data_IF_212581920828
#
_entry.id   IF_212581920828
#
_cell.length_a   1.000
_cell.length_b   1.000
_cell.length_c   1.000
_cell.angle_alpha   90.00
_cell.angle_beta   90.00
_cell.angle_gamma   90.00
#
_symmetry.space_group_name_H-M   'P 1'
#
loop_
_entity.id
_entity.type
_entity.pdbx_description
1 polymer ?
#
# COMPACT_ATOMS: atom_id res chain seq x y z
N UNK A 1 23.32 22.41 -1.38
CA UNK A 1 22.15 22.58 -1.77
C UNK A 1 21.93 22.78 -3.28
N UNK A 2 22.54 23.49 -4.45
CA UNK A 2 22.30 23.10 -5.37
C UNK A 2 22.54 21.98 -6.54
N UNK A 3 23.24 20.84 -6.01
CA UNK A 3 23.65 19.51 -6.35
C UNK A 3 22.25 18.56 -6.15
N UNK A 4 21.61 18.53 -4.57
CA UNK A 4 20.42 17.78 -3.97
C UNK A 4 19.28 18.47 -5.00
N UNK A 5 19.05 19.90 -4.94
CA UNK A 5 17.79 20.84 -5.93
C UNK A 5 17.84 20.14 -7.26
N UNK A 6 19.08 20.43 -8.28
CA UNK A 6 19.01 19.54 -9.85
C UNK A 6 19.26 17.92 -9.81
N UNK A 7 19.30 17.39 -8.64
CA UNK A 7 18.88 15.76 -8.85
C UNK A 7 17.53 15.39 -8.24
N UNK A 8 16.69 16.61 -7.61
CA UNK A 8 15.46 16.50 -7.34
C UNK A 8 14.12 16.68 -9.01
N UNK A 9 15.01 17.63 -9.12
CA UNK A 9 14.58 18.09 -10.31
C UNK A 9 14.42 16.83 -11.63
N UNK A 10 15.50 16.28 -11.57
CA UNK A 10 16.08 15.19 -12.59
C UNK A 10 14.93 13.79 -12.32
N UNK A 11 15.08 13.79 -11.03
CA UNK A 11 13.91 12.60 -10.37
C UNK A 11 12.65 12.83 -11.07
N UNK A 12 11.85 14.21 -10.41
CA UNK A 12 10.82 14.65 -10.99
C UNK A 12 10.30 14.65 -12.72
N UNK A 13 11.04 14.67 -13.32
CA UNK A 13 11.40 14.41 -14.81
C UNK A 13 11.05 13.15 -15.27
N UNK A 14 12.30 12.28 -14.45
CA UNK A 14 12.28 10.89 -14.60
C UNK A 14 10.59 9.98 -14.78
N UNK A 15 10.41 10.87 -13.23
CA UNK A 15 8.92 9.98 -12.84
C UNK A 15 8.03 10.60 -13.81
N UNK A 16 8.12 11.89 -14.65
CA UNK A 16 6.84 11.68 -15.47
C UNK A 16 7.06 11.09 -16.40
N UNK A 17 8.18 10.91 -17.08
CA UNK A 17 8.84 9.92 -18.31
C UNK A 17 8.37 8.58 -18.00
N UNK A 18 8.46 7.83 -16.64
CA UNK A 18 7.98 6.69 -16.80
C UNK A 18 6.78 6.33 -16.97
N UNK A 19 5.86 6.97 -16.09
CA UNK A 19 4.62 7.28 -16.12
C UNK A 19 3.65 7.32 -17.36
N UNK A 20 4.05 8.06 -17.75
CA UNK A 20 3.59 8.29 -19.09
C UNK A 20 3.97 6.85 -19.97
N UNK A 21 4.84 5.53 -19.63
CA UNK A 21 5.00 4.73 -20.45
C UNK A 21 4.11 3.65 -19.11
N UNK A 22 3.28 4.16 -18.28
CA UNK A 22 2.55 3.47 -17.49
C UNK A 22 3.80 2.05 -16.72
N UNK A 23 4.90 2.25 -16.53
CA UNK A 23 5.91 1.71 -15.54
C UNK A 23 6.66 1.77 -14.01
N UNK A 24 5.62 2.87 -13.49
CA UNK A 24 5.82 2.81 -12.64
C UNK A 24 5.43 2.42 -11.18
N UNK A 25 5.49 1.71 -10.41
CA UNK A 25 4.58 1.57 -9.18
C UNK A 25 4.89 1.69 -7.73
N UNK A 26 3.65 2.58 -7.63
CA UNK A 26 3.97 3.33 -6.44
C UNK A 26 3.84 1.77 -5.04
N UNK A 27 4.56 1.85 -4.42
CA UNK A 27 4.84 0.80 -3.01
C UNK A 27 4.62 1.36 -1.68
N UNK A 28 3.34 1.50 -1.31
CA UNK A 28 2.93 2.27 0.30
C UNK A 28 3.03 1.53 1.19
N UNK A 29 3.79 1.77 2.34
CA UNK A 29 4.36 1.48 3.66
C UNK A 29 2.69 2.61 5.04
N UNK A 30 3.32 1.85 5.73
CA UNK A 30 2.51 2.32 6.64
C UNK A 30 2.35 4.45 6.86
N UNK A 31 3.58 4.67 6.50
CA UNK A 31 4.14 6.15 6.41
C UNK A 31 3.00 7.06 5.84
N UNK A 32 2.09 6.29 4.73
CA UNK A 32 1.58 7.28 3.55
C UNK A 32 0.42 7.89 4.60
N UNK A 33 0.07 7.15 5.18
CA UNK A 33 -0.91 7.42 6.18
C UNK A 33 -1.13 8.84 7.37
N UNK A 34 0.28 9.07 7.66
CA UNK A 34 0.30 10.19 7.95
C UNK A 34 0.75 11.14 7.24
N UNK A 35 0.85 11.35 5.71
CA UNK A 35 1.11 12.41 4.90
C UNK A 35 0.36 13.30 5.79
N UNK A 36 0.50 14.51 5.89
CA UNK A 36 -0.03 15.86 6.50
C UNK A 36 -0.01 15.92 7.86
N UNK A 37 0.01 15.12 8.53
CA UNK A 37 -0.03 15.12 9.96
C UNK A 37 0.88 15.83 10.34
N UNK A 38 0.64 16.91 11.50
CA UNK A 38 1.73 17.90 12.07
C UNK A 38 2.59 16.91 12.74
N UNK A 39 4.06 17.11 12.59
CA UNK A 39 5.14 15.83 12.94
C UNK A 39 5.72 16.88 14.75
N UNK A 40 5.45 17.92 14.99
CA UNK A 40 5.61 17.96 16.34
C UNK A 40 4.79 17.83 17.19
N UNK A 41 3.63 17.35 16.84
CA UNK A 41 2.34 16.68 18.01
C UNK A 41 2.72 15.27 18.39
N UNK A 42 3.00 14.73 17.73
CA UNK A 42 3.22 12.92 17.98
C UNK A 42 4.43 12.13 18.80
N UNK A 43 5.50 12.93 18.98
CA UNK A 43 6.44 12.91 19.64
C UNK A 43 6.12 12.99 21.25
N UNK A 44 5.18 13.60 21.63
CA UNK A 44 5.00 14.29 23.15
C UNK A 44 3.48 13.41 23.26
N UNK A 45 3.22 12.87 22.41
CA UNK A 45 1.06 12.35 23.05
C UNK A 45 0.97 10.78 22.51
N UNK A 46 2.21 9.91 22.88
CA UNK A 46 1.31 8.41 22.18
C UNK A 46 0.01 8.06 22.03
N UNK A 47 -1.17 8.59 22.56
CA UNK A 47 -2.71 8.47 22.24
C UNK A 47 -3.06 9.35 20.93
N UNK A 48 -2.37 10.23 21.09
CA UNK A 48 -3.13 11.41 20.11
C UNK A 48 -3.47 10.96 18.69
N UNK A 49 -3.09 10.23 18.43
CA UNK A 49 -3.65 9.64 16.56
C UNK A 49 -4.75 9.09 17.21
N UNK A 50 -5.46 8.43 18.35
CA UNK A 50 -6.44 8.34 18.32
C UNK A 50 -7.90 9.24 18.90
N UNK A 51 -7.16 10.55 18.94
CA UNK A 51 -7.98 11.67 19.67
C UNK A 51 -8.01 12.35 18.48
N UNK A 52 -6.78 12.71 17.14
CA UNK A 52 -7.38 13.51 16.10
C UNK A 52 -7.73 12.07 14.80
N UNK A 53 -8.68 11.28 15.29
CA UNK A 53 -8.86 10.19 14.03
C UNK A 53 -7.91 9.84 13.44
N UNK A 54 -6.27 9.51 13.36
CA UNK A 54 -5.57 9.40 12.11
C UNK A 54 -5.11 8.23 12.71
N UNK A 55 -4.72 7.34 11.45
CA UNK A 55 -4.00 5.55 11.68
C UNK A 55 -2.85 5.66 12.60
N UNK A 56 -2.45 5.11 13.15
CA UNK A 56 -1.81 4.55 14.16
C UNK A 56 0.25 4.87 13.03
N UNK A 57 1.02 4.46 13.56
CA UNK A 57 2.29 3.86 13.10
C UNK A 57 2.40 2.80 13.33
N UNK A 58 3.62 1.46 13.16
CA UNK A 58 4.10 0.41 13.76
C UNK A 58 4.41 0.40 15.59
N UNK A 59 5.10 1.75 15.54
CA UNK A 59 5.17 1.86 17.27
C UNK A 59 4.04 2.09 17.87
N UNK A 60 2.88 2.73 18.24
CA UNK A 60 1.94 3.26 17.97
C UNK A 60 0.84 2.05 17.90
N UNK A 61 0.51 1.21 17.33
CA UNK A 61 -0.24 0.24 16.74
C UNK A 61 0.02 -1.00 17.89
N UNK A 62 1.69 -0.99 18.44
CA UNK A 62 2.35 -1.96 19.22
C UNK A 62 1.47 -1.78 20.60
N UNK A 63 1.91 -0.52 20.90
CA UNK A 63 1.79 0.24 22.43
C UNK A 63 0.22 -0.06 22.81
N UNK A 64 -0.75 0.08 21.80
CA UNK A 64 -1.89 0.36 22.18
C UNK A 64 -2.33 -1.29 22.00
N UNK A 65 -2.15 -2.45 20.90
CA UNK A 65 -2.23 -3.75 21.18
C UNK A 65 -1.53 -3.93 22.55
N UNK A 66 -0.32 -3.33 23.26
CA UNK A 66 0.64 -3.96 24.26
C UNK A 66 -0.83 -3.45 25.51
N UNK A 67 -1.05 -2.62 25.83
CA UNK A 67 -1.66 -1.95 26.29
C UNK A 67 -3.57 -3.19 26.56
N UNK A 68 -3.69 -2.97 25.47
CA UNK A 68 -5.19 -3.73 25.40
C UNK A 68 -5.34 -5.29 25.85
N UNK A 69 -4.05 -5.69 25.67
CA UNK A 69 -3.91 -7.28 25.54
C UNK A 69 -2.65 -7.48 26.85
N UNK A 70 -2.70 -6.42 27.54
CA UNK A 70 -1.82 -6.59 28.87
C UNK A 70 -0.35 -7.04 28.89
N UNK A 71 0.21 -6.46 27.67
CA UNK A 71 1.51 -7.08 27.65
C UNK A 71 2.45 -6.65 27.97
N UNK A 72 3.34 -7.00 29.07
CA UNK A 72 4.01 -6.35 30.60
C UNK A 72 5.75 -5.92 30.02
N UNK A 73 6.13 -6.23 29.08
CA UNK A 73 7.98 -5.64 28.24
C UNK A 73 7.88 -4.82 27.81
N UNK A 74 8.34 -3.42 28.89
CA UNK A 74 8.37 -1.63 28.47
C UNK A 74 9.90 -1.83 27.21
N UNK A 75 10.66 -2.58 27.24
CA UNK A 75 11.71 -3.07 26.07
C UNK A 75 11.22 -3.11 25.07
N UNK A 76 9.95 -3.48 24.39
CA UNK A 76 9.70 -4.61 23.48
C UNK A 76 8.18 -4.15 23.42
N UNK A 77 7.78 -3.56 23.96
CA UNK A 77 6.05 -2.55 23.64
C UNK A 77 6.04 -1.78 22.57
N UNK A 78 7.12 -1.14 21.88
CA UNK A 78 7.36 -0.70 20.27
C UNK A 78 7.67 -1.76 19.04
N UNK A 79 7.99 -2.88 19.02
CA UNK A 79 7.53 -4.38 18.86
C UNK A 79 6.48 -4.67 18.37
N UNK A 80 5.99 -4.35 17.03
CA UNK A 80 4.28 -4.99 16.85
C UNK A 80 5.00 -6.20 16.59
N UNK A 81 5.71 -7.08 16.29
CA UNK A 81 5.47 -7.99 15.84
C UNK A 81 5.94 -8.84 17.08
N UNK A 82 6.64 -8.63 18.14
CA UNK A 82 6.61 -9.29 19.08
C UNK A 82 5.09 -9.02 20.31
N UNK A 83 4.62 -8.00 20.25
CA UNK A 83 3.66 -8.08 20.85
C UNK A 83 2.62 -8.58 20.08
N UNK A 84 2.16 -8.59 18.86
CA UNK A 84 1.12 -9.56 18.04
C UNK A 84 1.23 -11.05 18.36
N UNK A 85 2.67 -11.56 18.51
CA UNK A 85 3.03 -13.02 18.40
C UNK A 85 2.49 -13.29 20.06
N UNK A 86 2.82 -12.26 20.89
CA UNK A 86 2.34 -12.57 22.67
C UNK A 86 0.95 -12.89 22.61
N UNK A 87 0.32 -11.74 21.86
CA UNK A 87 -0.96 -11.86 21.73
C UNK A 87 -1.50 -13.16 21.46
N UNK A 88 -1.07 -13.49 20.11
CA UNK A 88 -1.91 -14.52 19.56
C UNK A 88 -1.73 -15.82 20.47
N UNK A 89 -0.56 -16.11 21.08
CA UNK A 89 -0.17 -17.35 21.47
C UNK A 89 -0.89 -17.10 23.09
N UNK A 90 -1.30 -15.81 23.92
CA UNK A 90 -2.17 -15.82 25.19
C UNK A 90 -3.31 -15.89 25.23
N UNK A 91 -3.87 -14.79 23.93
CA UNK A 91 -5.10 -14.82 24.09
C UNK A 91 -5.85 -15.78 22.87
N UNK A 92 -5.21 -15.84 21.62
CA UNK A 92 -5.51 -16.43 20.37
C UNK A 92 -5.80 -15.74 19.13
N UNK A 93 -5.68 -16.01 17.73
CA UNK A 93 -6.18 -15.23 16.77
C UNK A 93 -7.22 -14.04 16.48
N UNK A 94 -8.48 -14.82 17.36
CA UNK A 94 -9.56 -14.47 16.90
C UNK A 94 -9.49 -12.54 17.54
N UNK A 95 -9.37 -12.70 18.96
CA UNK A 95 -9.57 -11.74 19.92
C UNK A 95 -8.57 -10.58 19.01
N UNK A 96 -7.24 -10.83 18.51
CA UNK A 96 -6.20 -9.83 17.83
C UNK A 96 -6.97 -9.46 16.62
N UNK A 97 -7.59 -10.34 15.84
CA UNK A 97 -8.00 -9.94 14.57
C UNK A 97 -9.64 -8.83 14.75
N UNK A 98 -10.43 -9.37 15.74
CA UNK A 98 -11.31 -8.64 16.04
C UNK A 98 -11.01 -7.36 16.60
N UNK A 99 -10.39 -6.80 17.25
CA UNK A 99 -9.48 -5.29 17.85
C UNK A 99 -8.42 -4.94 16.45
N UNK A 100 -7.99 -5.57 15.60
CA UNK A 100 -7.54 -4.84 14.36
C UNK A 100 -8.59 -4.56 13.27
N UNK A 101 -9.57 -5.29 12.78
CA UNK A 101 -10.99 -5.17 12.75
C UNK A 101 -11.46 -4.00 12.70
N UNK A 102 -11.34 -3.72 14.18
CA UNK A 102 -12.53 -2.25 14.85
C UNK A 102 -11.70 -0.84 15.13
N UNK A 103 -10.07 -1.21 15.01
CA UNK A 103 -9.56 0.01 14.80
C UNK A 103 -9.56 0.43 12.75
N UNK A 104 -9.20 -0.97 12.18
CA UNK A 104 -8.76 -0.60 10.61
C UNK A 104 -10.43 -0.01 9.66
N UNK A 105 -11.57 -0.37 10.72
CA UNK A 105 -12.73 -0.26 9.62
C UNK A 105 -13.02 1.56 10.12
N UNK A 106 -12.44 2.08 11.25
CA UNK A 106 -12.83 3.49 11.66
C UNK A 106 -12.75 4.71 10.56
N UNK A 107 -13.33 5.68 10.68
CA UNK A 107 -13.70 6.78 9.38
C UNK A 107 -11.60 7.50 9.46
N UNK A 108 -10.92 7.37 8.31
CA UNK A 108 -9.40 8.35 8.79
C UNK A 108 -9.42 9.33 7.72
N UNK A 109 -8.98 10.04 7.84
CA UNK A 109 -8.74 10.85 6.65
C UNK A 109 -7.81 10.86 5.11
N UNK A 110 -8.50 10.72 4.36
CA UNK A 110 -7.67 10.57 2.62
C UNK A 110 -6.92 11.73 2.50
N UNK A 111 -5.59 11.36 3.06
CA UNK A 111 -4.55 12.18 2.79
C UNK A 111 -4.37 12.56 0.94
N UNK A 112 -3.28 13.90 1.38
CA UNK A 112 -3.10 14.48 -0.26
C UNK A 112 -2.11 13.49 -1.32
N UNK A 113 -1.21 12.46 -0.47
CA UNK A 113 -0.97 11.36 -1.61
C UNK A 113 -2.09 10.74 -1.69
N UNK A 114 -2.83 10.12 -0.90
CA UNK A 114 -4.19 9.32 -1.62
C UNK A 114 -4.79 9.85 -2.63
N UNK A 115 -4.89 11.10 -2.41
CA UNK A 115 -5.82 12.09 -3.65
C UNK A 115 -4.99 12.31 -4.99
N UNK A 116 -3.85 12.21 -4.52
CA UNK A 116 -2.45 12.38 -5.61
C UNK A 116 -2.71 11.12 -6.49
N UNK A 117 -2.62 10.16 -5.76
CA UNK A 117 -2.48 8.68 -6.75
C UNK A 117 -4.03 8.37 -7.33
N UNK A 118 -5.15 8.55 -6.49
CA UNK A 118 -6.62 8.64 -7.04
C UNK A 118 -6.22 9.63 -8.48
N UNK A 119 -5.68 10.33 -8.54
CA UNK A 119 -6.03 11.77 -9.97
C UNK A 119 -5.28 10.90 -10.56
N UNK A 120 -4.17 10.39 -10.43
CA UNK A 120 -2.91 10.50 -11.57
C UNK A 120 -3.52 9.33 -12.79
N UNK A 121 -4.63 8.22 -12.83
CA UNK A 121 -4.54 7.93 -14.06
C UNK A 121 -5.92 8.71 -15.20
N UNK A 122 -6.89 9.36 -14.06
CA UNK A 122 -7.52 10.08 -14.91
C UNK A 122 -6.48 11.53 -15.53
N UNK A 123 -5.82 12.13 -15.10
CA UNK A 123 -5.21 13.18 -15.56
C UNK A 123 -4.27 12.46 -16.93
N UNK A 124 -4.02 11.51 -16.73
CA UNK A 124 -3.12 10.72 -17.64
C UNK A 124 -3.81 10.11 -18.77
N UNK A 125 -4.84 9.81 -18.39
CA UNK A 125 -5.61 9.67 -19.77
C UNK A 125 -6.15 10.83 -20.45
N UNK A 126 -6.42 11.99 -19.57
CA UNK A 126 -7.03 13.10 -20.38
C UNK A 126 -5.75 13.72 -21.07
N UNK A 127 -4.78 13.42 -20.68
CA UNK A 127 -3.82 13.60 -21.65
C UNK A 127 -3.11 12.89 -22.55
N UNK A 128 -4.06 11.84 -23.00
CA UNK A 128 -3.89 10.59 -23.88
C UNK A 128 -2.99 9.60 -23.86
N UNK A 129 -2.31 9.22 -22.50
CA UNK A 129 -1.54 8.29 -22.36
C UNK A 129 -2.63 7.31 -21.88
N UNK A 130 -2.34 5.74 -21.65
CA UNK A 130 -3.15 4.91 -20.74
C UNK A 130 -3.59 4.58 -19.86
N UNK A 131 -2.83 4.59 -18.81
CA UNK A 131 -3.38 4.38 -17.26
C UNK A 131 -2.48 4.75 -16.56
N UNK A 132 -1.62 5.66 -16.66
CA UNK A 132 -0.08 6.07 -16.10
C UNK A 132 0.29 5.36 -14.33
N UNK A 133 -0.59 4.79 -13.91
CA UNK A 133 -0.53 3.67 -12.61
C UNK A 133 -0.98 2.17 -12.48
N UNK A 134 -0.47 1.63 -13.41
CA UNK A 134 -1.43 -0.05 -13.54
C UNK A 134 -1.63 -0.79 -12.59
N UNK A 135 -0.71 -0.47 -11.31
CA UNK A 135 -0.46 -1.29 -10.16
C UNK A 135 0.32 -0.49 -9.04
N UNK A 136 -0.80 -0.44 -8.21
CA UNK A 136 -0.32 0.13 -6.67
C UNK A 136 0.10 -0.75 -5.60
N UNK A 137 1.03 -1.10 -5.23
CA UNK A 137 1.17 -1.97 -4.18
C UNK A 137 0.87 -1.49 -2.50
N UNK A 138 0.87 -1.95 -1.70
CA UNK A 138 0.46 -1.50 0.01
C UNK A 138 0.67 -3.00 0.71
N UNK A 139 0.91 -2.50 1.85
CA UNK A 139 1.31 -3.19 3.07
C UNK A 139 0.01 -2.66 3.96
N UNK A 140 -0.66 -1.73 3.88
CA UNK A 140 -1.48 -1.11 4.88
C UNK A 140 -2.72 -2.29 4.49
N UNK A 141 -3.53 -1.78 5.96
CA UNK A 141 -4.71 -2.77 6.14
C UNK A 141 -5.69 -2.24 5.70
N UNK A 142 -5.96 -0.75 6.31
CA UNK A 142 -6.77 0.21 5.52
C UNK A 142 -7.66 0.38 4.53
N UNK A 143 -8.57 1.09 4.72
CA UNK A 143 -9.30 1.10 3.04
C UNK A 143 -9.40 2.73 2.44
N UNK A 144 -8.52 3.44 2.83
CA UNK A 144 -8.11 5.17 3.31
C UNK A 144 -7.44 5.52 1.47
N UNK A 145 -6.99 4.31 0.91
CA UNK A 145 -6.61 4.51 -0.67
C UNK A 145 -7.94 4.26 -1.80
N UNK A 146 -8.66 3.17 -0.97
CA UNK A 146 -9.72 2.76 -1.85
C UNK A 146 -10.65 3.56 -1.49
N UNK A 147 -11.11 4.26 -0.69
CA UNK A 147 -11.64 5.36 -0.52
C UNK A 147 -11.46 6.49 -1.21
N UNK A 148 -10.13 7.05 -1.58
CA UNK A 148 -9.47 7.94 -2.17
C UNK A 148 -10.02 7.97 -3.67
N UNK A 149 -10.02 6.52 -4.49
CA UNK A 149 -10.30 5.98 -5.49
C UNK A 149 -11.61 6.16 -5.62
N UNK A 150 -12.33 5.87 -4.98
CA UNK A 150 -13.78 5.95 -4.79
C UNK A 150 -14.41 7.36 -4.79
N UNK A 151 -13.79 8.40 -4.07
CA UNK A 151 -14.42 9.94 -3.76
C UNK A 151 -13.79 10.62 -5.33
N UNK A 152 -12.71 10.05 -6.04
CA UNK A 152 -12.07 10.72 -7.07
C UNK A 152 -13.20 10.01 -8.35
N UNK A 153 -13.81 9.18 -8.29
CA UNK A 153 -14.45 8.60 -9.56
C UNK A 153 -13.61 7.75 -10.21
N UNK A 154 -12.70 7.02 -10.08
CA UNK A 154 -11.59 7.09 -10.39
C UNK A 154 -11.84 5.01 -10.38
N UNK A 155 -12.17 4.37 -11.70
CA UNK A 155 -12.18 2.76 -11.24
C UNK A 155 -10.80 2.21 -11.01
N UNK A 156 -11.38 1.36 -10.18
CA UNK A 156 -9.82 0.34 -9.89
C UNK A 156 -10.56 -1.12 -9.92
N UNK A 157 -9.55 -1.82 -9.47
CA UNK A 157 -9.65 -3.37 -8.83
C UNK A 157 -8.65 -3.24 -7.61
N UNK A 158 -9.12 -3.96 -6.69
CA UNK A 158 -8.64 -4.40 -5.69
C UNK A 158 -8.14 -5.85 -5.69
N UNK A 159 -7.15 -6.23 -5.55
CA UNK A 159 -6.63 -7.78 -5.12
C UNK A 159 -5.62 -7.70 -3.95
N UNK A 160 -6.48 -8.92 -2.66
CA UNK A 160 -5.75 -8.65 -1.24
C UNK A 160 -5.26 -10.15 -1.05
N UNK A 161 -4.33 -10.41 -0.33
CA UNK A 161 -4.10 -11.64 0.48
C UNK A 161 -4.44 -11.68 1.28
N UNK A 162 -4.84 -13.54 1.35
CA UNK A 162 -6.01 -13.99 2.79
C UNK A 162 -5.05 -15.16 2.99
N UNK A 163 -4.82 -14.99 4.32
CA UNK A 163 -4.40 -16.19 5.26
C UNK A 163 -4.83 -17.36 5.03
N UNK A 164 -6.10 -17.44 5.32
CA UNK A 164 -6.93 -18.30 5.05
C UNK A 164 -8.60 -17.95 5.06
N UNK A 165 -9.52 -18.64 4.46
CA UNK A 165 -10.65 -18.22 3.67
C UNK A 165 -11.46 -19.38 2.63
N UNK A 166 -12.09 -19.71 3.34
CA UNK A 166 -12.91 -20.84 2.74
C UNK A 166 -12.18 -22.14 1.96
N UNK A 167 -11.62 -22.22 2.74
CA UNK A 167 -9.93 -23.67 2.66
C UNK A 167 -9.21 -22.75 1.59
N UNK A 168 -9.23 -21.91 1.08
CA UNK A 168 -8.15 -21.25 0.16
C UNK A 168 -7.10 -20.37 1.10
N UNK A 169 -6.24 -21.34 1.96
CA UNK A 169 -4.73 -20.82 2.52
C UNK A 169 -4.06 -20.19 1.68
N UNK A 170 -3.89 -19.04 2.34
CA UNK A 170 -2.76 -18.53 1.33
C UNK A 170 -2.72 -17.97 -0.08
N UNK A 171 -4.01 -17.50 -0.65
CA UNK A 171 -4.54 -17.05 -2.11
C UNK A 171 -4.73 -15.68 -1.81
N UNK A 172 -4.45 -15.20 -2.84
CA UNK A 172 -4.90 -13.75 -3.48
C UNK A 172 -6.25 -13.84 -3.16
N UNK A 173 -7.33 -13.11 -3.65
CA UNK A 173 -8.72 -12.74 -4.13
C UNK A 173 -8.73 -11.21 -4.91
N UNK A 174 -9.86 -11.52 -5.73
CA UNK A 174 -9.38 -10.08 -6.46
C UNK A 174 -11.25 -9.77 -6.36
N UNK A 175 -11.13 -8.38 -6.43
CA UNK A 175 -12.27 -7.82 -6.19
C UNK A 175 -12.92 -6.84 -6.88
N UNK A 176 -13.33 -7.59 -8.65
CA UNK A 176 -13.08 -6.87 -9.79
C UNK A 176 -14.22 -5.17 -9.80
N UNK A 177 -13.85 -4.39 -10.19
CA UNK A 177 -14.67 -2.84 -10.32
C UNK A 177 -14.92 -2.90 -8.79
N UNK A 178 -13.71 -2.83 -7.96
CA UNK A 178 -14.09 -2.71 -5.96
C UNK A 178 -14.29 -1.17 -6.26
N UNK A 179 -13.98 -0.46 -6.87
CA UNK A 179 -14.86 1.24 -6.97
C UNK A 179 -16.31 1.48 -7.08
N UNK A 180 -16.82 0.42 -7.31
CA UNK A 180 -18.33 0.16 -7.66
C UNK A 180 -19.12 0.02 -5.61
N UNK A 181 -17.96 -1.06 -5.73
CA UNK A 181 -18.39 -1.55 -4.18
C UNK A 181 -17.95 -0.68 -3.58
N UNK A 182 -16.92 0.32 -3.40
CA UNK A 182 -16.70 1.45 -2.45
C UNK A 182 -17.41 2.23 -2.11
N UNK A 183 -17.80 2.75 -3.60
CA UNK A 183 -18.53 3.88 -3.85
C UNK A 183 -19.87 3.44 -3.69
N UNK A 184 -21.07 2.55 -3.52
CA UNK A 184 -22.62 1.42 -3.13
C UNK A 184 -21.90 1.60 -1.72
N UNK A 185 -21.08 1.10 -1.06
CA UNK A 185 -20.93 1.17 0.59
C UNK A 185 -20.81 2.77 0.92
N UNK A 186 -20.22 3.37 0.35
CA UNK A 186 -19.86 4.97 0.73
C UNK A 186 -21.47 5.33 0.26
N UNK A 187 -22.36 5.45 -0.12
CA UNK A 187 -23.67 5.98 -0.07
C UNK A 187 -24.16 5.04 0.67
N UNK A 188 -24.11 3.54 1.13
CA UNK A 188 -25.46 3.21 2.10
C UNK A 188 -25.37 3.60 3.07
N UNK A 189 -24.27 3.88 3.71
CA UNK A 189 -23.81 4.74 5.46
C UNK A 189 -23.46 3.21 6.01
N UNK A 190 -22.96 3.40 7.24
CA UNK A 190 -22.99 2.42 8.22
C UNK A 190 -24.06 1.29 8.26
N UNK A 191 -25.30 1.67 7.96
CA UNK A 191 -26.57 0.90 7.77
C UNK A 191 -27.02 -0.05 7.23
N UNK A 192 -26.29 0.39 5.93
CA UNK A 192 -26.95 0.16 4.24
C UNK A 192 -26.89 -1.60 4.60
N UNK A 193 -27.95 -2.01 3.76
CA UNK A 193 -27.90 -3.63 3.08
C UNK A 193 -26.37 -3.76 2.27
N UNK A 194 -25.56 -4.59 3.07
CA UNK A 194 -24.06 -5.10 2.73
C UNK A 194 -24.25 -5.19 1.29
N UNK A 195 -23.91 -5.39 -0.14
CA UNK A 195 -24.43 -5.51 -1.06
C UNK A 195 -23.03 -6.94 -1.38
N UNK A 196 -23.43 -7.76 -2.08
CA UNK A 196 -22.79 -8.95 -2.22
C UNK A 196 -21.22 -8.82 -2.85
N UNK A 197 -20.72 -9.16 -1.53
CA UNK A 197 -18.89 -8.64 -2.12
C UNK A 197 -18.55 -9.75 -3.22
N UNK A 198 -17.75 -9.56 -4.60
CA UNK A 198 -18.09 -10.21 -5.06
C UNK A 198 -16.48 -10.68 -5.23
N UNK A 199 -15.90 -10.92 -4.07
CA UNK A 199 -14.88 -11.64 -3.84
C UNK A 199 -14.43 -13.12 -4.96
N UNK A 200 -13.22 -12.77 -5.57
CA UNK A 200 -12.69 -13.96 -6.74
C UNK A 200 -11.87 -14.43 -6.17
N UNK A 201 -11.63 -15.65 -5.69
CA UNK A 201 -10.42 -16.38 -5.23
C UNK A 201 -9.70 -16.96 -6.91
N UNK A 202 -8.26 -16.42 -6.48
CA UNK A 202 -7.24 -16.45 -7.57
C UNK A 202 -6.49 -18.20 -7.21
N UNK A 203 -7.22 -19.03 -7.54
CA UNK A 203 -6.96 -20.71 -7.34
C UNK A 203 -5.97 -20.47 -8.13
N UNK A 204 -5.41 -20.57 -9.37
CA UNK A 204 -4.83 -20.84 -10.62
C UNK A 204 -3.75 -19.54 -10.79
N UNK A 205 -2.99 -18.94 -9.88
CA UNK A 205 -2.28 -17.69 -10.33
C UNK A 205 -1.64 -17.41 -12.03
N UNK A 206 -1.33 -18.42 -12.03
CA UNK A 206 -0.86 -18.83 -13.81
C UNK A 206 -1.50 -18.58 -14.70
N UNK A 207 -2.65 -19.23 -14.16
CA UNK A 207 -4.15 -19.27 -15.52
C UNK A 207 -5.23 -18.13 -15.33
N UNK A 208 -4.93 -16.86 -14.09
CA UNK A 208 -5.96 -16.18 -13.74
C UNK A 208 -5.51 -15.09 -15.37
N UNK A 209 -6.73 -14.68 -15.53
CA UNK A 209 -7.09 -13.81 -16.82
C UNK A 209 -7.38 -12.48 -16.77
N UNK A 210 -8.18 -12.49 -15.37
CA UNK A 210 -9.32 -11.20 -14.93
C UNK A 210 -8.96 -10.01 -14.64
N UNK A 211 -7.45 -10.08 -14.49
CA UNK A 211 -6.86 -8.80 -14.25
C UNK A 211 -6.75 -7.58 -15.78
N UNK A 212 -7.82 -6.76 -14.92
CA UNK A 212 -7.56 -5.69 -15.80
C UNK A 212 -6.30 -4.73 -16.34
N UNK A 213 -5.15 -5.54 -16.46
CA UNK A 213 -3.65 -4.89 -16.50
C UNK A 213 -3.52 -3.77 -17.31
N UNK A 214 -2.88 -2.39 -17.74
CA UNK A 214 -2.90 -1.57 -18.27
C UNK A 214 -4.08 -0.95 -18.81
N UNK A 215 -5.24 -1.31 -18.69
CA UNK A 215 -6.89 -0.89 -18.84
C UNK A 215 -7.21 -0.10 -17.43
N UNK A 216 -7.22 -0.63 -15.68
CA UNK A 216 -7.41 0.42 -15.12
C UNK A 216 -6.11 0.10 -13.60
N UNK A 217 -6.21 0.82 -12.87
CA UNK A 217 -5.51 0.56 -11.86
C UNK A 217 -5.97 -0.31 -10.94
N UNK A 218 -4.97 -1.53 -10.51
CA UNK A 218 -4.96 -2.22 -9.73
C UNK A 218 -4.34 -2.16 -8.34
N UNK A 219 -5.25 -2.09 -6.61
CA UNK A 219 -4.44 -2.16 -6.01
C UNK A 219 -4.19 -3.52 -5.42
N UNK A 220 -2.76 -4.00 -5.11
CA UNK A 220 -2.42 -5.34 -4.48
C UNK A 220 -2.30 -5.11 -2.89
N UNK A 221 -2.81 -5.67 -2.19
CA UNK A 221 -3.13 -5.74 -0.69
C UNK A 221 -1.99 -6.98 -0.13
N UNK A 222 -0.56 -6.94 0.41
CA UNK A 222 -0.16 -7.99 0.53
C UNK A 222 -0.19 -8.80 1.52
N UNK A 223 -0.14 -7.87 2.61
CA UNK A 223 -0.53 -8.24 3.73
C UNK A 223 -2.05 -8.61 4.24
N UNK A 224 -3.16 -8.06 3.52
CA UNK A 224 -4.12 -8.91 3.35
C UNK A 224 -4.71 -7.65 4.18
N UNK A 225 -6.25 -7.30 4.01
CA UNK A 225 -6.69 -6.13 3.71
C UNK A 225 -7.95 -6.25 4.81
N UNK A 226 -8.81 -5.15 5.62
CA UNK A 226 -10.15 -5.17 6.25
C UNK A 226 -11.13 -4.82 5.16
N UNK A 227 -12.37 -5.55 5.59
CA UNK A 227 -13.09 -5.47 5.00
C UNK A 227 -14.31 -4.68 6.23
N UNK A 228 -14.73 -3.96 5.59
CA UNK A 228 -15.68 -2.92 6.67
C UNK A 228 -17.42 -3.78 6.21
N UNK A 229 -17.44 -4.12 5.26
CA UNK A 229 -19.19 -4.92 5.36
C UNK A 229 -18.96 -6.06 5.33
N UNK A 230 -18.16 -7.12 5.92
CA UNK A 230 -17.90 -8.02 5.91
C UNK A 230 -16.51 -8.95 6.36
N UNK A 231 -16.68 -8.87 7.97
CA UNK A 231 -15.49 -9.44 8.22
C UNK A 231 -15.26 -10.53 8.04
N UNK A 232 -15.55 -11.32 7.77
CA UNK A 232 -15.06 -12.11 7.43
C UNK A 232 -14.12 -12.57 6.12
N UNK A 233 -13.96 -11.53 5.52
CA UNK A 233 -12.99 -10.71 4.60
C UNK A 233 -11.94 -10.08 5.20
N UNK A 234 -11.66 -9.93 5.80
CA UNK A 234 -10.90 -9.31 7.05
C UNK A 234 -9.73 -9.91 7.22
N UNK A 235 -8.43 -10.02 6.83
CA UNK A 235 -7.12 -10.77 6.66
C UNK A 235 -6.21 -10.04 7.42
N UNK A 236 -5.23 -10.54 8.43
CA UNK A 236 -4.10 -9.78 8.56
C UNK A 236 -3.08 -10.32 8.61
N UNK A 237 -1.85 -10.11 8.06
CA UNK A 237 -0.55 -10.68 7.83
C UNK A 237 0.44 -10.16 8.74
N UNK A 238 0.38 -10.27 10.32
CA UNK A 238 0.99 -9.38 11.25
C UNK A 238 1.46 -9.78 12.05
N UNK A 239 1.21 -11.44 12.76
CA UNK A 239 2.51 -12.19 13.76
C UNK A 239 3.54 -12.65 13.23
N UNK A 240 4.38 -13.66 13.64
CA UNK A 240 5.86 -14.11 13.30
C UNK A 240 5.35 -15.40 12.60
N UNK A 241 4.30 -15.98 13.08
CA UNK A 241 3.77 -17.08 12.34
C UNK A 241 3.20 -16.86 10.99
N UNK A 242 2.28 -15.68 11.07
CA UNK A 242 1.55 -15.48 9.59
C UNK A 242 2.61 -15.27 8.72
N UNK A 243 3.57 -14.48 9.05
CA UNK A 243 4.70 -14.03 7.85
C UNK A 243 5.87 -15.73 7.57
N UNK A 244 5.90 -16.74 8.83
CA UNK A 244 6.57 -17.62 8.09
C UNK A 244 5.36 -18.12 7.00
N UNK A 245 4.19 -18.25 7.55
CA UNK A 245 3.26 -19.22 6.67
C UNK A 245 3.30 -18.59 5.17
N UNK A 246 3.62 -17.13 5.58
CA UNK A 246 3.73 -16.50 4.14
C UNK A 246 4.74 -17.13 3.66
N UNK A 247 5.99 -16.94 3.96
CA UNK A 247 7.43 -17.06 2.82
C UNK A 247 7.33 -18.37 2.81
N UNK A 248 7.00 -19.74 3.96
CA UNK A 248 7.34 -20.87 4.22
C UNK A 248 6.36 -21.61 2.32
N UNK A 249 5.33 -20.90 2.14
CA UNK A 249 4.89 -21.00 1.01
C UNK A 249 5.38 -21.04 -0.41
N UNK A 250 6.72 -20.34 -0.45
CA UNK A 250 7.49 -19.83 -1.81
C UNK A 250 7.80 -20.98 -2.91
N UNK A 251 8.01 -22.01 -2.03
CA UNK A 251 8.35 -23.21 -2.74
C UNK A 251 7.55 -23.73 -3.83
N UNK A 252 6.02 -23.29 -3.34
CA UNK A 252 4.63 -23.52 -4.35
C UNK A 252 4.35 -22.52 -4.90
N UNK A 253 5.16 -21.96 -6.26
CA UNK A 253 4.69 -21.08 -7.36
C UNK A 253 4.56 -19.87 -6.79
N UNK A 254 5.37 -18.80 -7.20
CA UNK A 254 4.80 -17.41 -6.73
C UNK A 254 3.54 -17.02 -6.86
N UNK A 255 2.74 -16.70 -5.70
CA UNK A 255 1.22 -16.72 -5.98
C UNK A 255 0.12 -15.80 -6.76
N UNK A 256 1.27 -14.66 -7.01
CA UNK A 256 0.85 -13.48 -7.96
C UNK A 256 0.70 -14.07 -8.68
N UNK A 257 -0.20 -13.16 -9.52
CA UNK A 257 -1.03 -13.55 -11.21
C UNK A 257 0.49 -13.40 -12.37
N UNK A 258 0.43 -14.21 -13.13
CA UNK A 258 1.91 -14.29 -14.02
C UNK A 258 1.84 -12.42 -14.61
N UNK A 259 0.40 -11.83 -14.93
CA UNK A 259 0.31 -10.94 -15.72
C UNK A 259 1.30 -9.87 -14.76
N UNK A 260 0.98 -9.83 -13.30
CA UNK A 260 1.35 -9.02 -12.37
C UNK A 260 2.77 -8.98 -12.08
N UNK A 261 3.30 -10.52 -12.20
CA UNK A 261 4.77 -10.69 -12.23
C UNK A 261 5.54 -9.94 -12.79
N UNK A 262 5.01 -10.00 -14.13
CA UNK A 262 5.65 -9.46 -15.34
C UNK A 262 5.69 -8.01 -15.59
N UNK A 263 4.42 -7.19 -15.20
CA UNK A 263 4.30 -5.35 -14.41
C UNK A 263 5.13 -5.14 -13.50
N UNK A 264 5.49 -5.83 -12.90
CA UNK A 264 6.62 -5.65 -11.89
C UNK A 264 8.12 -6.06 -12.32
N UNK A 265 8.31 -6.60 -12.99
CA UNK A 265 9.64 -7.17 -13.80
C UNK A 265 10.23 -5.84 -14.27
N UNK A 266 9.08 -5.39 -15.31
CA UNK A 266 9.19 -4.09 -16.36
C UNK A 266 9.03 -2.75 -15.95
N UNK A 267 8.83 -2.25 -14.24
CA UNK A 267 8.51 -1.02 -13.83
C UNK A 267 9.74 -1.19 -13.04
N UNK A 268 9.72 0.13 -12.60
CA UNK A 268 10.04 1.30 -11.18
C UNK A 268 9.07 1.23 -10.11
N UNK A 269 9.81 0.45 -9.09
CA UNK A 269 9.30 1.05 -8.16
C UNK A 269 9.18 2.40 -7.39
N UNK A 270 8.02 2.84 -6.63
CA UNK A 270 8.45 4.29 -5.94
C UNK A 270 7.99 4.05 -4.57
N UNK A 271 9.07 3.74 -3.47
CA UNK A 271 8.17 3.48 -2.25
C UNK A 271 8.16 4.92 -1.66
N UNK A 272 6.86 4.74 -0.88
CA UNK A 272 6.37 5.73 -0.07
C UNK A 272 6.13 5.23 1.23
N UNK A 273 6.66 6.35 2.31
CA UNK A 273 6.35 5.54 3.64
C UNK A 273 6.42 4.44 3.94
N UNK A 274 7.49 3.91 3.43
CA UNK A 274 7.94 2.95 3.26
C UNK A 274 9.38 2.27 4.34
N UNK A 275 9.61 1.96 5.61
CA UNK A 275 11.02 1.74 5.77
C UNK A 275 11.35 0.27 5.62
N UNK A 276 12.49 0.23 6.09
CA UNK A 276 13.41 -1.11 5.67
C UNK A 276 13.74 -1.83 7.17
N UNK A 277 13.38 -1.03 8.33
CA UNK A 277 14.16 -1.22 9.73
C UNK A 277 13.33 -3.06 10.39
N UNK A 278 11.88 -3.29 10.03
CA UNK A 278 11.72 -4.26 9.59
C UNK A 278 12.08 -5.33 9.45
N UNK A 279 12.32 -6.55 9.36
CA UNK A 279 12.37 -7.84 8.28
C UNK A 279 11.25 -7.88 7.59
N UNK A 280 10.27 -8.07 8.57
CA UNK A 280 8.99 -8.32 7.34
C UNK A 280 8.80 -7.55 6.21
N UNK A 281 9.24 -6.22 6.01
CA UNK A 281 9.31 -5.73 5.01
C UNK A 281 10.49 -6.05 3.88
N UNK A 282 11.16 -6.53 4.47
CA UNK A 282 12.51 -7.11 3.66
C UNK A 282 11.68 -8.41 3.41
N UNK A 283 11.46 -9.26 3.94
CA UNK A 283 10.51 -10.44 3.03
C UNK A 283 9.64 -10.31 2.27
N UNK A 284 8.52 -9.25 2.20
CA UNK A 284 7.69 -8.81 1.07
C UNK A 284 8.81 -8.61 -0.03
N UNK A 285 9.80 -7.49 0.00
CA UNK A 285 10.46 -7.56 -1.25
C UNK A 285 10.92 -8.72 -1.56
N UNK A 286 11.74 -9.77 -0.78
CA UNK A 286 12.07 -10.98 -1.37
C UNK A 286 10.60 -11.48 -2.36
N UNK A 287 9.65 -11.92 -1.58
CA UNK A 287 8.72 -12.15 -1.98
C UNK A 287 7.63 -11.60 -3.63
N UNK A 288 8.33 -10.48 -4.11
CA UNK A 288 7.69 -9.47 -5.15
C UNK A 288 8.89 -9.67 -5.88
N UNK A 289 10.25 -9.44 -5.84
CA UNK A 289 11.03 -9.45 -6.62
C UNK A 289 11.61 -10.77 -7.28
N UNK A 290 11.46 -11.88 -5.69
CA UNK A 290 11.79 -13.31 -5.82
C UNK A 290 13.62 -12.82 -5.71
N UNK A 291 14.49 -14.52 -6.27
CA UNK A 291 15.71 -13.80 -6.40
C UNK A 291 16.06 -13.47 -7.64
N UNK A 292 15.64 -13.02 -8.48
CA UNK A 292 15.79 -12.18 -9.53
C UNK A 292 16.64 -10.59 -9.49
N UNK A 293 17.65 -10.32 -10.19
CA UNK A 293 18.19 -8.77 -9.39
C UNK A 293 17.14 -8.28 -10.52
N UNK A 294 16.43 -6.82 -9.46
CA UNK A 294 16.04 -6.07 -10.51
C UNK A 294 16.70 -5.16 -11.76
N UNK A 295 16.51 -5.11 -13.00
CA UNK A 295 17.25 -4.44 -13.81
C UNK A 295 17.03 -3.30 -13.71
N UNK A 296 15.79 -2.33 -13.73
CA UNK A 296 15.51 -0.94 -13.22
C UNK A 296 15.87 -0.37 -12.03
N UNK A 297 16.33 0.68 -11.94
CA UNK A 297 16.62 1.77 -10.96
C UNK A 297 14.96 2.22 -9.97
N UNK A 298 14.86 1.81 -9.31
CA UNK A 298 13.16 2.26 -8.64
C UNK A 298 14.20 3.51 -7.29
N UNK A 299 13.37 4.04 -6.49
CA UNK A 299 13.11 5.06 -6.01
C UNK A 299 12.47 4.50 -4.25
N UNK A 300 13.09 5.74 -3.32
CA UNK A 300 12.35 5.51 -1.96
C UNK A 300 12.40 6.95 -1.65
N UNK A 301 11.79 7.43 -0.82
CA UNK A 301 10.97 8.71 -0.24
C UNK A 301 11.13 8.32 0.96
N UNK A 302 12.19 9.29 1.27
CA UNK A 302 12.52 8.40 2.99
C UNK A 302 13.24 9.82 3.56
N UNK A 303 13.10 9.91 4.68
CA UNK A 303 13.87 11.05 5.71
C UNK A 303 14.43 10.67 6.53
N UNK A 304 15.65 11.00 7.28
CA UNK A 304 16.39 10.53 8.37
C UNK A 304 16.59 9.08 8.08
N UNK A 305 17.02 8.57 6.58
CA UNK A 305 18.01 7.53 6.76
C UNK A 305 19.10 7.24 7.07
N UNK A 306 19.27 6.09 8.36
CA UNK A 306 20.63 5.49 8.63
C UNK A 306 21.66 4.52 7.59
N UNK A 307 22.70 5.10 7.72
CA UNK A 307 23.74 3.99 6.82
C UNK A 307 23.22 2.73 6.76
N UNK A 308 22.76 1.97 7.64
CA UNK A 308 22.13 0.51 6.99
C UNK A 308 20.89 0.67 6.12
N UNK A 309 20.02 1.58 6.34
CA UNK A 309 18.82 2.39 5.70
C UNK A 309 19.81 2.10 4.10
N UNK A 310 20.65 2.92 3.65
CA UNK A 310 20.76 3.50 2.90
C UNK A 310 22.05 2.23 2.05
N UNK A 311 22.79 1.50 2.81
CA UNK A 311 23.10 -0.12 2.28
C UNK A 311 22.21 -0.85 1.64
N UNK A 312 21.23 -0.86 2.55
CA UNK A 312 20.22 -1.52 2.60
C UNK A 312 19.60 -1.51 1.01
N UNK A 313 19.14 -0.43 0.58
CA UNK A 313 18.76 0.49 -0.62
C UNK A 313 19.52 0.28 -2.01
N UNK A 314 20.58 0.66 -1.59
CA UNK A 314 21.98 0.48 -2.66
C UNK A 314 21.59 -1.32 -3.55
N UNK A 315 21.57 -2.10 -1.80
CA UNK A 315 22.24 -3.67 -2.41
C UNK A 315 20.87 -3.78 -3.34
N UNK A 316 19.76 -2.91 -3.34
CA UNK A 316 18.52 -3.70 -4.01
C UNK A 316 18.15 -2.98 -5.28
N UNK A 317 19.59 -1.63 -5.65
CA UNK A 317 19.25 -0.38 -6.57
C UNK A 317 18.06 0.48 -6.83
N UNK A 318 18.20 0.88 -4.95
CA UNK A 318 16.91 1.59 -5.10
C UNK A 318 17.51 2.82 -4.75
N UNK A 319 17.07 4.60 -5.30
CA UNK A 319 17.81 5.68 -5.28
C UNK A 319 16.97 6.21 -3.79
N UNK A 320 17.76 6.60 -3.24
CA UNK A 320 16.71 7.35 -1.53
C UNK A 320 16.81 8.74 -2.26
N UNK A 321 15.34 9.24 -1.64
CA UNK A 321 15.41 10.84 -2.06
C UNK A 321 14.74 11.34 -0.71
N UNK A 322 15.96 11.74 0.16
CA UNK A 322 16.41 12.73 1.22
C UNK A 322 15.25 13.70 1.21
N UNK A 323 13.33 13.10 1.19
CA UNK A 323 12.54 13.86 1.20
C UNK A 323 11.27 13.81 2.44
N UNK A 324 10.91 14.27 3.33
CA UNK A 324 9.44 13.87 3.51
C UNK A 324 8.34 13.81 2.63
N UNK A 325 7.68 12.78 2.97
CA UNK A 325 6.21 12.97 1.98
C UNK A 325 5.04 14.53 1.89
N UNK A 326 5.86 15.53 3.13
CA UNK A 326 4.89 16.23 3.23
C UNK A 326 5.45 17.39 1.91
N UNK A 327 7.09 17.44 1.62
CA UNK A 327 7.48 17.81 0.92
C UNK A 327 7.51 17.65 -0.54
N UNK A 328 7.49 16.02 -1.12
CA UNK A 328 7.94 15.71 -2.19
C UNK A 328 6.43 15.77 -2.88
N UNK A 329 5.36 15.59 -2.08
CA UNK A 329 3.71 15.30 -2.62
C UNK A 329 3.03 16.55 -3.70
N UNK A 330 3.55 17.55 -2.63
CA UNK A 330 3.16 18.80 -3.78
C UNK A 330 3.74 19.22 -4.80
N UNK A 331 5.60 18.61 -4.83
CA UNK A 331 6.02 18.85 -6.29
C UNK A 331 5.90 17.74 -7.14
N UNK A 332 5.75 16.23 -6.72
CA UNK A 332 5.44 15.18 -7.75
C UNK A 332 3.69 15.83 -8.09
N UNK A 333 3.01 16.20 -7.16
CA UNK A 333 1.57 17.14 -8.11
C UNK A 333 2.28 17.99 -9.39
N UNK A 334 2.91 18.58 -9.27
CA UNK A 334 3.11 19.77 -10.17
C UNK A 334 4.14 19.46 -10.91
N UNK A 335 4.76 17.95 -10.93
CA UNK A 335 5.26 17.05 -11.96
C UNK A 335 4.62 16.94 -12.88
N UNK A 336 3.59 15.97 -12.11
CA UNK A 336 2.70 15.24 -12.94
C UNK A 336 1.89 16.42 -14.20
N UNK A 337 1.19 17.42 -13.38
CA UNK A 337 0.67 18.59 -13.98
C UNK A 337 1.49 18.94 -15.21
N UNK A 338 2.79 19.05 -15.19
CA UNK A 338 3.71 19.76 -16.08
C UNK A 338 3.69 18.30 -17.32
N UNK A 339 3.03 17.05 -16.82
CA UNK A 339 3.22 16.66 -18.22
C UNK A 339 2.60 16.82 -19.66
N UNK A 340 3.19 16.70 -20.89
CA UNK A 340 2.40 16.73 -21.60
C UNK A 340 1.43 16.09 -22.17
N UNK A 341 0.91 16.47 -23.37
CA UNK A 341 -0.28 15.65 -24.53
C UNK A 341 0.58 14.66 -24.58
N UNK A 342 0.42 13.78 -25.35
CA UNK A 342 0.88 12.86 -26.09
C UNK A 342 0.63 13.19 -26.84
N UNK A 343 1.41 13.33 -28.25
CA UNK A 343 1.53 13.51 -30.02
C UNK A 343 0.46 12.78 -30.69
N UNK A 344 -0.26 13.78 -31.05
CA UNK A 344 -2.24 12.99 -31.47
C UNK A 344 -3.18 12.87 -30.84
N UNK A 345 -3.17 13.21 -29.43
CA UNK A 345 -4.05 13.13 -28.61
C UNK A 345 -4.88 14.08 -29.14
N UNK A 346 -6.43 13.99 -29.42
CA UNK A 346 -7.61 14.75 -30.37
C UNK A 346 -7.64 15.38 -28.98
N UNK A 347 -7.07 17.13 -29.43
CA UNK A 347 -8.06 18.22 -28.43
C UNK A 347 -9.25 18.23 -27.72
N UNK A 348 -9.34 17.94 -26.59
CA UNK A 348 -10.22 17.62 -25.67
C UNK A 348 -11.06 19.01 -25.98
N UNK A 349 -12.24 18.81 -26.99
CA UNK A 349 -13.68 19.72 -26.90
C UNK A 349 -14.04 20.45 -25.24
N UNK A 350 -13.77 21.71 -24.91
CA UNK A 350 -13.87 22.05 -24.01
C UNK A 350 -15.10 21.70 -23.12
#
# INVERSE_FOLDING_TARGET
MKAKTRELAKHYTMIGEELKRGVVIPFLGAGVNLCGFPRSDRSEDADLWQRNGWLPNGPELSQYLAKRFHYDDPATESDLLRVTQFTSVMDGLGPLYDELHELFTRDYPITALHKLLAEVPRKLRRKGYSVGLPLIVTTNYDEVLEEAFAAADEPFDLVAYFLDRDGHRGKFWHLPLASEYFKARIKAGAGGESAAVPWQVIAEPNKYKDLPVRKRTIILKIHGAVDRMNREYSSFVITEDDYIDYLARMDLANPLPKMLQMLMKYSRFLFLGYGLRDWNLRVVLARIWGEQPQKYRSWAVQMDTTEIDQRSWDRRTVDILDQSLEDYVPSLKEAIGSIPRAPGAPSAKL
#
